data_IF_387928126919
#
_entry.id   IF_387928126919
#
_cell.length_a   1.000
_cell.length_b   1.000
_cell.length_c   1.000
_cell.angle_alpha   90.00
_cell.angle_beta   90.00
_cell.angle_gamma   90.00
#
_symmetry.space_group_name_H-M   'P 1'
#
loop_
_entity.id
_entity.type
_entity.pdbx_description
1 polymer ?
#
# COMPACT_ATOMS: atom_id res chain seq x y z
N UNK A 1 14.82 3.93 14.79
CA UNK A 1 14.35 3.07 13.69
C UNK A 1 14.42 2.21 13.05
N UNK A 2 14.48 0.64 14.06
CA UNK A 2 14.75 -0.78 13.58
C UNK A 2 13.67 -1.19 13.62
N UNK A 3 12.57 -0.38 12.82
CA UNK A 3 11.36 -1.43 12.73
C UNK A 3 10.99 -2.15 11.51
N UNK A 4 11.28 -3.54 11.66
CA UNK A 4 11.93 -4.36 10.29
C UNK A 4 11.00 -5.59 11.22
N UNK A 5 10.31 -5.96 10.20
CA UNK A 5 9.62 -7.40 10.56
C UNK A 5 9.44 -7.81 11.91
N UNK A 6 8.12 -7.90 12.08
CA UNK A 6 6.73 -7.92 13.39
C UNK A 6 7.30 -9.85 13.84
N UNK A 7 7.21 -10.04 15.43
CA UNK A 7 7.72 -11.42 15.24
C UNK A 7 6.93 -12.68 14.73
N UNK A 8 6.13 -12.64 14.13
CA UNK A 8 5.84 -13.39 12.37
C UNK A 8 6.36 -13.75 12.19
N UNK A 9 6.97 -12.60 11.21
CA UNK A 9 7.95 -12.98 10.16
C UNK A 9 9.24 -12.96 10.22
N UNK A 10 9.83 -12.96 11.73
CA UNK A 10 10.93 -12.85 12.26
C UNK A 10 11.26 -14.58 12.40
N UNK A 11 10.18 -14.94 13.40
CA UNK A 11 9.86 -16.32 13.85
C UNK A 11 10.34 -17.29 12.45
N UNK A 12 9.54 -17.11 10.91
CA UNK A 12 9.68 -17.66 9.90
C UNK A 12 11.19 -17.13 9.57
N UNK A 13 11.95 -16.21 9.73
CA UNK A 13 13.22 -15.80 9.38
C UNK A 13 14.62 -16.62 10.38
N UNK A 14 14.04 -16.79 11.19
CA UNK A 14 14.86 -17.88 12.07
C UNK A 14 14.66 -19.02 12.09
N UNK A 15 13.57 -19.68 11.64
CA UNK A 15 13.38 -20.81 11.18
C UNK A 15 14.07 -21.10 9.93
N UNK A 16 13.93 -20.00 8.82
CA UNK A 16 14.95 -20.86 7.99
C UNK A 16 15.99 -20.53 7.89
N UNK A 17 16.46 -19.94 8.85
CA UNK A 17 18.27 -20.23 8.79
C UNK A 17 18.44 -21.23 10.26
N UNK A 18 17.94 -22.38 10.15
CA UNK A 18 17.85 -23.37 11.13
C UNK A 18 17.77 -23.03 12.91
N UNK A 19 17.34 -22.41 13.22
CA UNK A 19 17.00 -21.90 14.56
C UNK A 19 15.53 -22.68 14.72
N UNK A 20 16.03 -23.66 15.89
CA UNK A 20 15.53 -24.00 17.02
C UNK A 20 14.41 -23.27 17.50
N UNK A 21 13.71 -22.13 17.29
CA UNK A 21 13.15 -20.97 18.15
C UNK A 21 11.45 -21.27 18.02
N UNK A 22 10.90 -20.81 19.13
CA UNK A 22 9.37 -20.89 19.17
C UNK A 22 9.03 -19.31 18.66
N UNK A 23 7.72 -19.11 18.54
CA UNK A 23 7.16 -17.81 18.31
C UNK A 23 7.29 -16.81 19.49
N UNK A 24 6.94 -16.84 20.36
CA UNK A 24 7.30 -16.08 21.67
C UNK A 24 8.16 -16.20 22.56
N UNK A 25 9.26 -16.91 22.19
CA UNK A 25 10.95 -17.32 22.40
C UNK A 25 11.33 -15.27 21.10
N UNK A 26 10.46 -15.73 19.65
CA UNK A 26 11.24 -14.95 18.89
C UNK A 26 10.61 -13.50 19.77
N UNK A 27 9.30 -13.03 19.90
CA UNK A 27 8.55 -12.31 20.62
C UNK A 27 9.36 -11.74 21.85
N UNK A 28 9.62 -12.25 22.43
CA UNK A 28 10.74 -12.32 23.79
C UNK A 28 12.33 -11.48 23.53
N UNK A 29 12.73 -12.24 22.69
CA UNK A 29 13.91 -11.87 22.05
C UNK A 29 14.01 -10.12 20.99
N UNK A 30 13.11 -10.04 20.54
CA UNK A 30 12.44 -9.02 19.95
C UNK A 30 12.45 -7.67 21.02
N UNK A 31 11.86 -7.90 22.05
CA UNK A 31 11.14 -7.32 23.06
C UNK A 31 12.67 -6.41 23.94
N UNK A 32 13.51 -7.65 24.20
CA UNK A 32 14.72 -7.63 24.76
C UNK A 32 15.89 -6.92 23.77
N UNK A 33 15.82 -7.16 22.48
CA UNK A 33 16.76 -6.49 21.72
C UNK A 33 16.05 -4.92 20.98
N UNK A 34 14.91 -4.38 21.91
CA UNK A 34 13.91 -3.21 21.53
C UNK A 34 13.46 -3.39 20.11
N UNK A 35 13.61 -4.25 19.29
CA UNK A 35 12.57 -4.38 18.09
C UNK A 35 11.15 -5.05 17.86
N UNK A 36 10.59 -3.75 17.46
CA UNK A 36 9.41 -3.86 17.37
C UNK A 36 9.02 -4.07 15.53
N UNK A 37 8.08 -5.10 15.38
CA UNK A 37 7.45 -4.74 13.59
C UNK A 37 6.65 -3.61 13.45
N UNK A 38 7.09 -3.14 12.32
CA UNK A 38 6.60 -1.77 11.81
C UNK A 38 5.47 -2.56 10.85
N UNK A 39 4.46 -2.09 10.85
CA UNK A 39 3.10 -2.24 10.10
C UNK A 39 3.08 -1.29 9.27
N UNK A 40 3.25 -1.55 7.85
CA UNK A 40 3.07 -0.67 7.02
C UNK A 40 1.33 -0.59 6.84
N UNK A 41 1.05 0.85 6.82
CA UNK A 41 -0.39 1.42 7.18
C UNK A 41 -0.68 0.56 5.55
N UNK A 42 -1.72 0.79 5.15
CA UNK A 42 -2.68 0.23 4.33
C UNK A 42 -2.55 1.78 3.11
N UNK A 43 -1.92 1.36 2.24
CA UNK A 43 -2.72 2.12 1.26
C UNK A 43 -4.05 2.46 0.70
N UNK A 44 -4.58 3.32 0.75
CA UNK A 44 -5.81 3.69 -0.02
C UNK A 44 -5.64 3.03 -1.69
N UNK A 45 -6.08 1.94 -2.38
CA UNK A 45 -6.88 1.92 -3.34
C UNK A 45 -7.83 2.77 -3.77
N UNK A 46 -7.22 3.87 -4.31
CA UNK A 46 -8.36 5.01 -5.32
C UNK A 46 -8.94 4.43 -6.70
N UNK A 47 -8.44 3.28 -7.10
CA UNK A 47 -8.90 2.32 -8.26
C UNK A 47 -9.03 1.25 -7.72
N UNK A 48 -10.40 0.36 -8.27
CA UNK A 48 -10.30 -1.29 -8.03
C UNK A 48 -10.86 -1.03 -10.10
N UNK A 49 -9.79 -1.41 -11.10
CA UNK A 49 -9.88 -1.61 -11.94
C UNK A 49 -10.78 -2.92 -12.62
N UNK A 50 -12.09 -2.64 -12.95
CA UNK A 50 -12.90 -3.38 -13.71
C UNK A 50 -12.10 -4.54 -14.44
N UNK A 51 -12.60 -5.62 -14.04
CA UNK A 51 -12.27 -6.87 -14.82
C UNK A 51 -12.70 -7.28 -16.24
N UNK A 52 -13.27 -6.39 -16.61
CA UNK A 52 -14.15 -6.28 -18.19
C UNK A 52 -13.23 -4.84 -19.04
N UNK A 53 -13.11 -5.39 -20.39
CA UNK A 53 -12.57 -4.65 -20.77
C UNK A 53 -13.40 -3.45 -21.03
N UNK A 54 -12.24 -2.29 -20.92
CA UNK A 54 -13.01 -0.78 -21.32
C UNK A 54 -12.99 -0.55 -22.62
N UNK A 55 -14.23 -0.75 -22.80
CA UNK A 55 -14.86 -0.09 -24.25
C UNK A 55 -14.87 0.71 -24.48
N UNK A 56 -15.18 1.90 -23.93
CA UNK A 56 -15.60 3.65 -24.10
C UNK A 56 -14.23 3.88 -24.67
N UNK A 57 -14.73 4.78 -25.84
CA UNK A 57 -14.04 5.53 -26.57
C UNK A 57 -12.90 6.59 -26.12
N UNK A 58 -11.97 6.53 -26.24
CA UNK A 58 -11.47 7.80 -25.76
C UNK A 58 -11.66 8.89 -26.95
N UNK A 59 -12.59 9.43 -26.77
CA UNK A 59 -12.88 10.84 -27.77
C UNK A 59 -11.64 12.02 -28.23
N UNK A 60 -10.09 12.02 -27.27
CA UNK A 60 -9.61 13.04 -27.41
C UNK A 60 -8.20 12.14 -27.42
N UNK A 61 -7.98 10.98 -27.19
CA UNK A 61 -6.30 10.53 -27.57
C UNK A 61 -5.70 10.70 -26.83
N UNK A 62 -6.11 11.24 -25.39
CA UNK A 62 -5.35 11.79 -24.29
C UNK A 62 -4.43 13.28 -24.46
N UNK A 63 -4.85 13.81 -25.67
CA UNK A 63 -5.17 15.24 -26.28
C UNK A 63 -5.87 15.95 -25.36
N UNK A 64 -5.54 16.72 -24.23
CA UNK A 64 -5.99 17.76 -23.20
C UNK A 64 -6.00 19.35 -23.68
N UNK A 65 -5.53 19.87 -24.68
CA UNK A 65 -5.32 20.93 -25.69
C UNK A 65 -6.58 21.11 -26.19
N UNK A 66 -7.56 22.66 -25.54
CA UNK A 66 -8.50 23.19 -26.52
C UNK A 66 -7.83 24.39 -27.12
N UNK A 67 -8.73 24.50 -28.49
CA UNK A 67 -7.87 26.04 -29.23
C UNK A 67 -9.02 27.07 -28.45
N UNK A 68 -10.29 27.02 -27.95
CA UNK A 68 -11.06 27.81 -27.57
C UNK A 68 -11.65 27.52 -26.07
N UNK A 69 -12.51 28.10 -25.11
CA UNK A 69 -13.43 27.61 -24.12
C UNK A 69 -14.44 26.98 -24.49
N UNK A 70 -15.61 26.24 -23.57
CA UNK A 70 -15.67 25.12 -23.71
C UNK A 70 -15.77 24.06 -24.91
N UNK A 71 -14.63 24.11 -25.68
CA UNK A 71 -14.98 23.09 -26.37
C UNK A 71 -14.07 21.81 -26.08
N UNK A 72 -13.76 21.18 -24.54
CA UNK A 72 -12.98 20.57 -23.92
C UNK A 72 -13.70 20.81 -22.46
N UNK A 73 -14.18 19.28 -21.85
CA UNK A 73 -14.31 19.70 -20.22
C UNK A 73 -13.69 18.61 -19.53
N UNK A 74 -12.63 19.09 -18.65
CA UNK A 74 -11.86 17.66 -17.99
C UNK A 74 -12.49 18.28 -16.57
N UNK A 75 -12.84 16.79 -15.71
CA UNK A 75 -12.91 16.94 -14.56
C UNK A 75 -11.95 16.07 -13.90
N UNK A 76 -11.51 16.27 -12.50
CA UNK A 76 -10.84 15.19 -11.81
C UNK A 76 -11.59 14.95 -10.12
N UNK A 77 -11.19 13.96 -9.32
CA UNK A 77 -11.69 13.81 -8.65
C UNK A 77 -10.54 13.48 -7.40
N UNK A 78 -10.47 14.55 -6.52
CA UNK A 78 -9.56 14.67 -5.54
C UNK A 78 -9.99 14.47 -3.83
N UNK A 79 -9.40 13.53 -3.44
CA UNK A 79 -9.81 12.98 -2.28
C UNK A 79 -9.18 13.31 -1.08
N UNK A 80 -9.18 13.89 -0.24
CA UNK A 80 -9.08 14.42 0.68
C UNK A 80 -8.91 14.02 2.27
N UNK A 81 -7.90 13.09 3.15
CA UNK A 81 -8.05 12.67 3.88
C UNK A 81 -8.40 13.46 5.29
N UNK A 82 -9.65 12.64 6.09
CA UNK A 82 -10.05 13.05 7.35
C UNK A 82 -9.20 12.60 8.49
N UNK A 83 -9.48 13.59 9.26
CA UNK A 83 -9.09 12.71 10.70
C UNK A 83 -9.40 11.80 11.08
N UNK A 84 -10.73 11.09 10.90
CA UNK A 84 -11.60 9.87 11.51
C UNK A 84 -10.98 8.80 10.42
N UNK A 85 -10.16 9.01 9.74
CA UNK A 85 -10.16 7.41 9.10
C UNK A 85 -8.40 6.82 9.30
#
# INVERSE_FOLDING_TARGET
>A
NYGVYGHRKMWHAMRRQGWMIGRDQTARLMRVAGLHGVRRGRHPFTTVASKLPDHRPDLVERDFHALAPNELWVADITYVRTVGG
#
